data_IF_724113919504
#
_entry.id   IF_724113919504
#
_cell.length_a   1.000
_cell.length_b   1.000
_cell.length_c   1.000
_cell.angle_alpha   90.00
_cell.angle_beta   90.00
_cell.angle_gamma   90.00
#
_symmetry.space_group_name_H-M   'P 1'
#
loop_
_entity.id
_entity.type
_entity.pdbx_description
1 polymer ?
#
# COMPACT_ATOMS: atom_id res chain seq x y z
N UNK A 1 -40.52 6.30 -0.78
CA UNK A 1 -39.07 6.28 -1.10
C UNK A 1 -38.95 4.68 -1.78
N UNK A 2 -39.07 5.19 -3.20
CA UNK A 2 -38.63 4.22 -4.01
C UNK A 2 -37.03 3.61 -3.96
N UNK A 3 -36.69 2.82 -3.22
CA UNK A 3 -35.06 2.53 -3.28
C UNK A 3 -34.44 2.45 -5.08
N UNK A 4 -34.05 3.72 -5.62
CA UNK A 4 -33.25 2.65 -6.85
C UNK A 4 -32.48 1.76 -6.56
N UNK A 5 -32.50 0.62 -7.08
CA UNK A 5 -31.79 -0.52 -7.21
C UNK A 5 -30.70 0.19 -8.36
N UNK A 6 -29.07 -0.73 -8.07
CA UNK A 6 -27.72 0.12 -8.48
C UNK A 6 -28.17 -0.28 -10.34
N UNK A 7 -28.00 0.47 -10.64
CA UNK A 7 -27.69 0.48 -12.12
C UNK A 7 -26.72 -1.07 -12.28
N UNK A 8 -26.85 -2.06 -13.66
CA UNK A 8 -25.98 -2.70 -14.42
C UNK A 8 -24.61 -2.35 -14.48
N UNK A 9 -24.59 -1.41 -15.12
CA UNK A 9 -23.89 -0.47 -15.62
C UNK A 9 -22.82 0.38 -14.70
N UNK A 10 -23.35 0.57 -13.44
CA UNK A 10 -23.04 0.96 -12.45
C UNK A 10 -22.08 0.16 -11.64
N UNK A 11 -22.64 -1.14 -11.50
CA UNK A 11 -21.92 -2.20 -10.85
C UNK A 11 -20.65 -2.73 -11.37
N UNK A 12 -20.71 -2.77 -12.89
CA UNK A 12 -19.69 -3.00 -14.05
C UNK A 12 -18.95 -2.16 -13.84
N UNK A 13 -18.86 -0.67 -13.62
CA UNK A 13 -17.70 0.04 -13.19
C UNK A 13 -17.00 0.08 -11.90
N UNK A 14 -17.96 0.12 -10.83
CA UNK A 14 -17.11 -0.48 -9.83
C UNK A 14 -16.25 -1.35 -9.77
N UNK A 15 -16.60 -2.73 -10.52
CA UNK A 15 -15.91 -3.95 -10.34
C UNK A 15 -14.37 -3.62 -11.37
N UNK A 16 -14.89 -2.92 -12.73
CA UNK A 16 -13.41 -2.66 -13.54
C UNK A 16 -12.27 -2.03 -12.55
N UNK A 17 -13.33 -0.51 -11.84
CA UNK A 17 -12.12 -0.23 -10.70
C UNK A 17 -11.39 -0.59 -10.00
N UNK A 18 -12.37 -1.58 -9.52
CA UNK A 18 -11.45 -2.54 -8.75
C UNK A 18 -10.39 -3.71 -9.14
N UNK A 19 -10.51 -4.20 -10.11
CA UNK A 19 -9.78 -4.45 -11.29
C UNK A 19 -8.37 -3.78 -11.09
N UNK A 20 -8.88 -2.71 -11.81
CA UNK A 20 -7.73 -1.86 -12.47
C UNK A 20 -6.94 -1.69 -10.84
N UNK A 21 -7.35 -1.19 -9.97
CA UNK A 21 -6.78 -1.00 -8.64
C UNK A 21 -5.73 -2.38 -8.13
N UNK A 22 -6.49 -3.34 -8.09
CA UNK A 22 -5.52 -4.85 -7.74
C UNK A 22 -4.49 -4.76 -9.19
N UNK A 23 -4.57 -4.65 -10.16
CA UNK A 23 -3.33 -4.37 -11.52
C UNK A 23 -2.48 -3.60 -11.15
N UNK A 24 -2.79 -2.09 -10.84
CA UNK A 24 -1.44 -1.28 -10.54
C UNK A 24 -0.95 -1.56 -9.31
N UNK A 25 -1.67 -2.00 -7.93
CA UNK A 25 -1.48 -2.59 -6.82
C UNK A 25 0.09 -3.68 -7.01
N UNK A 26 -0.52 -5.03 -7.95
CA UNK A 26 0.57 -5.94 -8.38
C UNK A 26 1.77 -5.19 -9.33
N UNK A 27 1.24 -4.35 -9.68
CA UNK A 27 2.69 -3.50 -10.88
C UNK A 27 3.46 -2.50 -9.61
N UNK A 28 3.02 -2.01 -8.35
CA UNK A 28 3.97 -1.48 -7.33
C UNK A 28 4.09 -2.39 -6.67
N UNK A 29 4.00 -3.70 -5.86
CA UNK A 29 4.65 -4.39 -5.33
C UNK A 29 5.63 -5.00 -5.71
N UNK A 30 5.64 -5.26 -7.55
CA UNK A 30 6.43 -6.18 -7.71
C UNK A 30 7.58 -5.04 -7.92
N UNK A 31 7.70 -3.83 -8.76
CA UNK A 31 8.83 -2.99 -9.03
C UNK A 31 9.57 -2.03 -7.31
N UNK A 32 8.68 -2.30 -6.69
CA UNK A 32 9.08 -1.02 -5.41
C UNK A 32 9.31 -2.18 -4.08
N UNK A 33 8.05 -2.57 -3.89
CA UNK A 33 8.31 -3.38 -2.36
C UNK A 33 9.04 -4.82 -2.58
N UNK A 34 9.13 -5.20 -3.73
CA UNK A 34 9.80 -6.75 -4.12
C UNK A 34 11.03 -6.79 -4.63
N UNK A 35 11.47 -5.42 -5.10
CA UNK A 35 12.79 -5.17 -6.01
C UNK A 35 13.90 -5.81 -4.51
N UNK A 36 13.66 -5.82 -3.69
CA UNK A 36 15.43 -6.36 -2.78
C UNK A 36 14.81 -7.72 -2.24
N UNK A 37 13.72 -8.55 -2.38
CA UNK A 37 13.23 -9.68 -2.05
C UNK A 37 14.15 -10.40 -2.94
N UNK A 38 15.41 -10.89 -3.10
CA UNK A 38 15.91 -11.91 -3.74
C UNK A 38 16.35 -13.16 -3.38
N UNK A 39 15.91 -13.41 -2.20
CA UNK A 39 15.95 -14.58 -1.12
C UNK A 39 14.34 -15.14 -0.75
N UNK A 40 14.09 -16.22 -0.70
CA UNK A 40 13.19 -16.59 0.21
C UNK A 40 13.72 -16.68 1.66
N UNK A 41 12.82 -16.12 2.34
CA UNK A 41 12.90 -16.18 4.15
C UNK A 41 12.40 -17.28 4.06
N UNK A 42 11.01 -17.78 4.09
CA UNK A 42 10.42 -18.01 5.26
C UNK A 42 9.75 -19.63 4.51
N UNK A 43 10.09 -20.11 3.84
CA UNK A 43 9.70 -21.36 3.14
C UNK A 43 11.02 -22.16 3.72
N UNK A 44 10.49 -23.41 4.42
CA UNK A 44 11.21 -24.83 4.92
C UNK A 44 12.01 -25.56 3.58
N UNK A 45 11.56 -25.49 2.90
CA UNK A 45 11.85 -26.15 1.46
C UNK A 45 12.76 -25.54 0.39
N UNK A 46 12.10 -24.17 0.19
CA UNK A 46 13.01 -23.31 -0.70
C UNK A 46 14.01 -22.17 0.27
N UNK A 47 14.06 -22.52 1.25
CA UNK A 47 14.88 -21.11 2.27
C UNK A 47 16.64 -21.13 1.06
N UNK A 48 16.56 -20.13 1.38
CA UNK A 48 17.58 -19.59 0.48
C UNK A 48 17.57 -19.54 -1.19
N UNK A 49 16.77 -20.16 -2.16
CA UNK A 49 16.73 -20.40 -3.31
C UNK A 49 16.21 -18.45 -3.62
N UNK A 50 16.58 -18.17 -5.01
CA UNK A 50 16.66 -17.11 -6.08
C UNK A 50 15.26 -17.01 -6.09
N UNK A 51 14.48 -16.04 -5.60
CA UNK A 51 12.91 -15.56 -5.72
C UNK A 51 12.92 -14.87 -7.18
N UNK A 52 11.93 -16.13 -8.34
CA UNK A 52 12.02 -15.55 -9.13
C UNK A 52 11.00 -14.94 -9.54
N UNK A 53 10.92 -13.92 -10.73
CA UNK A 53 9.54 -12.60 -11.02
C UNK A 53 8.36 -12.95 -10.89
N UNK A 54 8.10 -14.16 -11.75
CA UNK A 54 6.76 -15.13 -11.41
C UNK A 54 6.57 -15.44 -9.99
N UNK A 55 7.41 -15.74 -9.05
CA UNK A 55 7.11 -16.02 -7.44
C UNK A 55 6.71 -14.73 -7.01
N UNK A 56 6.95 -13.48 -7.31
CA UNK A 56 6.87 -12.09 -7.24
C UNK A 56 5.44 -11.52 -7.39
N UNK A 57 5.14 -12.05 -8.95
CA UNK A 57 3.94 -11.45 -9.60
C UNK A 57 2.86 -12.19 -8.75
N UNK A 58 3.23 -13.63 -8.60
CA UNK A 58 2.13 -14.73 -7.35
C UNK A 58 1.89 -13.86 -6.54
N UNK A 59 2.78 -13.66 -5.74
CA UNK A 59 2.60 -13.50 -4.33
C UNK A 59 2.07 -11.79 -4.18
N UNK A 60 2.04 -10.71 -5.59
CA UNK A 60 1.68 -9.47 -5.47
C UNK A 60 0.12 -9.60 -5.82
N UNK A 61 -0.15 -10.58 -6.58
CA UNK A 61 -1.43 -11.05 -7.03
C UNK A 61 -2.42 -11.50 -5.86
N UNK A 62 -1.89 -12.73 -4.98
CA UNK A 62 -2.12 -12.96 -3.41
C UNK A 62 -2.64 -11.90 -2.52
N UNK A 63 -1.74 -11.05 -2.56
CA UNK A 63 -1.26 -9.78 -1.43
C UNK A 63 -2.91 -8.90 -2.03
N UNK A 64 -2.59 -8.12 -3.45
CA UNK A 64 -4.41 -7.58 -3.92
C UNK A 64 -5.27 -8.68 -3.80
N UNK A 65 -5.34 -9.77 -3.85
CA UNK A 65 -6.77 -10.08 -3.94
C UNK A 65 -7.29 -9.97 -2.04
N UNK A 66 -5.87 -10.52 -1.19
CA UNK A 66 -6.64 -10.16 -0.02
C UNK A 66 -6.56 -8.78 0.27
N UNK A 67 -6.08 -7.66 0.15
CA UNK A 67 -6.78 -6.38 0.53
C UNK A 67 -8.05 -5.74 -0.37
N UNK A 68 -8.01 -6.15 -1.46
CA UNK A 68 -9.42 -5.98 -2.29
C UNK A 68 -10.69 -7.27 -1.72
N UNK A 69 -10.23 -7.89 -0.61
CA UNK A 69 -11.70 -8.20 -0.07
C UNK A 69 -12.53 -7.96 1.12
N UNK A 70 -13.46 -7.66 1.00
CA UNK A 70 -13.61 -6.58 1.38
C UNK A 70 -14.60 -7.22 2.96
N UNK A 71 -14.50 -8.81 2.42
CA UNK A 71 -15.23 -9.61 3.15
C UNK A 71 -14.29 -10.36 4.49
N UNK A 72 -13.16 -9.98 4.27
CA UNK A 72 -12.04 -9.97 5.50
C UNK A 72 -11.92 -8.68 6.43
N UNK A 73 -12.10 -7.45 5.75
CA UNK A 73 -12.03 -6.39 6.31
C UNK A 73 -12.61 -5.85 7.27
N UNK A 74 -14.21 -5.84 6.72
CA UNK A 74 -15.09 -5.72 7.45
C UNK A 74 -15.40 -3.67 7.71
N UNK A 75 -13.92 -3.60 7.01
CA UNK A 75 -14.04 -1.95 6.94
C UNK A 75 -14.75 -1.01 6.00
N UNK A 76 -16.13 -0.96 5.84
CA UNK A 76 -16.67 0.15 5.12
C UNK A 76 -16.17 1.60 5.63
N UNK A 77 -14.81 1.89 5.05
CA UNK A 77 -14.00 3.20 5.08
C UNK A 77 -13.23 3.07 6.11
N UNK A 78 -12.88 2.00 6.96
CA UNK A 78 -11.99 2.26 7.72
C UNK A 78 -10.34 1.47 7.52
N UNK A 79 -9.29 2.56 7.68
CA UNK A 79 -8.06 1.74 7.20
C UNK A 79 -7.63 0.60 7.63
N UNK A 80 -6.82 0.32 6.93
CA UNK A 80 -5.99 -1.22 7.54
C UNK A 80 -5.06 -0.81 8.38
N UNK A 81 -5.10 -1.47 9.71
CA UNK A 81 -3.74 -1.33 10.42
C UNK A 81 -2.59 -1.18 10.21
N UNK A 82 -1.23 -1.02 10.41
CA UNK A 82 0.16 -1.53 9.92
C UNK A 82 0.34 -2.81 11.04
N UNK A 83 -0.10 -3.28 11.51
CA UNK A 83 -0.15 -4.48 12.45
C UNK A 83 -0.61 -5.37 11.44
N UNK A 84 -1.99 -5.66 11.50
CA UNK A 84 -2.61 -6.29 9.85
C UNK A 84 -2.08 -6.69 8.70
N UNK A 85 -1.17 -4.95 8.35
CA UNK A 85 -0.58 -5.71 6.85
C UNK A 85 0.56 -6.29 7.20
N UNK A 86 1.22 -6.48 8.51
CA UNK A 86 2.29 -7.43 8.94
C UNK A 86 1.97 -8.29 9.07
N UNK A 87 0.97 -9.08 9.69
CA UNK A 87 0.23 -10.18 9.96
C UNK A 87 -0.12 -11.13 8.90
N UNK A 88 -1.31 -10.40 8.43
CA UNK A 88 -1.75 -11.16 7.22
C UNK A 88 -1.43 -10.87 5.57
N UNK A 89 -0.76 -9.98 5.10
CA UNK A 89 0.09 -10.03 4.25
C UNK A 89 1.30 -10.17 3.95
N UNK A 90 1.86 -10.08 5.38
CA UNK A 90 3.69 -10.24 5.75
C UNK A 90 4.36 -9.40 4.74
N UNK A 91 3.76 -8.26 5.05
CA UNK A 91 4.57 -6.51 4.09
C UNK A 91 5.69 -6.15 5.05
N UNK A 92 6.92 -6.62 4.97
CA UNK A 92 7.61 -5.65 6.01
C UNK A 92 7.53 -4.38 5.27
N UNK A 93 7.02 -3.39 6.28
CA UNK A 93 6.66 -1.80 6.91
C UNK A 93 8.24 -1.57 7.46
N UNK A 94 8.44 -0.08 7.05
CA UNK A 94 9.48 0.53 8.08
C UNK A 94 8.15 1.65 9.03
N UNK A 95 8.04 1.06 10.15
CA UNK A 95 7.45 1.95 10.94
C UNK A 95 8.34 3.07 11.40
N UNK A 96 8.22 4.48 11.09
CA UNK A 96 8.53 5.51 11.66
C UNK A 96 8.37 5.84 13.01
N UNK A 97 6.86 5.44 13.45
CA UNK A 97 6.39 5.59 14.26
C UNK A 97 7.03 4.77 15.88
N UNK A 98 8.11 4.12 15.74
CA UNK A 98 8.61 3.10 16.50
C UNK A 98 10.08 3.78 17.17
N UNK A 99 10.93 4.61 16.43
CA UNK A 99 11.67 5.61 16.65
C UNK A 99 10.93 7.23 16.67
N UNK A 100 11.27 7.47 18.60
CA UNK A 100 10.43 8.43 18.56
C UNK A 100 11.13 10.32 17.98
N UNK A 101 12.62 9.38 18.24
CA UNK A 101 13.66 10.99 17.73
C UNK A 101 13.33 11.29 16.08
N UNK A 102 13.56 10.37 15.84
CA UNK A 102 13.16 10.57 13.82
C UNK A 102 11.73 10.92 13.83
N UNK A 103 10.45 10.33 14.15
CA UNK A 103 9.05 10.32 14.23
C UNK A 103 9.37 12.18 14.40
N UNK A 104 9.61 12.80 15.40
CA UNK A 104 10.00 13.90 16.13
C UNK A 104 10.46 14.99 14.68
N UNK A 105 11.32 14.63 14.45
CA UNK A 105 11.82 15.36 12.99
C UNK A 105 11.73 15.71 11.80
N UNK A 106 11.19 14.03 11.35
CA UNK A 106 9.97 13.90 10.18
C UNK A 106 8.83 14.79 10.64
N UNK A 107 8.02 14.93 12.19
CA UNK A 107 6.79 16.15 12.04
C UNK A 107 7.53 17.15 12.02
N UNK A 108 8.78 17.63 12.55
CA UNK A 108 8.90 19.26 12.64
C UNK A 108 9.57 19.75 11.28
N UNK A 109 9.77 18.57 10.34
CA UNK A 109 10.42 19.18 8.77
C UNK A 109 8.95 19.07 8.08
N UNK A 110 7.84 18.29 8.55
CA UNK A 110 6.78 18.26 7.60
C UNK A 110 5.65 19.24 8.21
N UNK A 111 5.97 20.34 9.55
CA UNK A 111 4.98 21.25 9.87
C UNK A 111 5.48 21.86 9.29
N UNK A 112 7.18 22.81 9.37
CA UNK A 112 8.08 24.05 8.73
C UNK A 112 7.30 23.84 7.12
N UNK A 113 7.78 22.44 6.28
CA UNK A 113 6.99 22.67 5.23
C UNK A 113 5.27 23.16 4.81
N UNK A 114 4.70 22.58 5.85
CA UNK A 114 3.25 22.66 5.36
C UNK A 114 2.85 24.21 6.29
N UNK A 115 3.26 24.86 7.10
CA UNK A 115 3.81 26.11 7.73
C UNK A 115 3.91 27.37 6.49
N UNK A 116 5.19 27.19 5.85
CA UNK A 116 5.93 27.76 4.65
C UNK A 116 4.66 28.09 3.44
N UNK A 117 4.60 26.58 3.20
CA UNK A 117 3.50 26.58 2.17
C UNK A 117 2.29 26.97 1.90
N UNK A 118 1.48 26.93 3.32
CA UNK A 118 0.61 27.99 3.35
C UNK A 118 0.56 29.53 3.55
N UNK A 119 1.48 29.75 4.09
CA UNK A 119 2.01 31.56 4.20
C UNK A 119 2.13 32.04 2.65
N UNK A 120 2.68 31.24 2.10
CA UNK A 120 2.94 31.28 0.33
C UNK A 120 1.48 31.23 -0.49
N UNK A 121 0.68 30.74 -0.16
CA UNK A 121 -0.67 30.56 -0.60
C UNK A 121 -0.76 29.24 -1.97
N UNK A 122 0.18 28.18 -1.34
CA UNK A 122 0.34 27.25 -2.33
C UNK A 122 -0.35 26.24 -2.28
N UNK A 123 -0.89 25.57 -3.09
CA UNK A 123 -2.10 24.98 -3.51
C UNK A 123 -1.58 23.53 -2.61
N UNK A 124 -0.77 23.55 -3.11
CA UNK A 124 -0.06 21.69 -2.54
C UNK A 124 2.02 21.85 -2.36
N UNK A 125 2.55 21.23 -1.69
CA UNK A 125 4.07 21.19 -1.78
C UNK A 125 4.32 19.86 -1.64
N UNK A 126 4.85 19.17 -2.16
CA UNK A 126 5.19 17.85 -2.43
C UNK A 126 7.37 17.40 -2.52
N UNK A 127 7.61 17.27 -0.95
CA UNK A 127 9.35 17.50 -1.15
C UNK A 127 9.48 15.86 -0.91
N UNK A 128 10.56 15.75 -1.95
CA UNK A 128 11.07 14.44 -2.30
C UNK A 128 12.77 14.64 -2.48
N UNK A 129 12.93 13.41 -1.83
CA UNK A 129 14.59 13.63 -1.87
C UNK A 129 14.79 12.96 -3.02
N UNK A 130 15.64 13.16 -3.80
CA UNK A 130 16.67 13.20 -5.48
C UNK A 130 17.79 11.97 -4.49
N UNK A 131 18.23 11.23 -4.32
CA UNK A 131 19.53 10.14 -4.43
C UNK A 131 20.24 10.58 -5.60
N UNK A 132 21.00 11.04 -5.87
CA UNK A 132 21.88 10.95 -7.27
C UNK A 132 22.20 9.58 -7.16
#
# INVERSE_FOLDING_TARGET
MHGRRPDIGWLRAYEQARDLSITLLKKRLVKYKFKDWTHHRSDEHKKREPVTDAEKEERAEEIGNTLSDNKIWHSHGRRIGLETLEKECRLEIDDFGKDKELQRQIRLYSDMMTHNGSLMQQGFLIHSYKAE
#
